data_IF_626243256896
#
_entry.id   IF_626243256896
#
_cell.length_a   1.000
_cell.length_b   1.000
_cell.length_c   1.000
_cell.angle_alpha   90.00
_cell.angle_beta   90.00
_cell.angle_gamma   90.00
#
_symmetry.space_group_name_H-M   'P 1'
#
loop_
_entity.id
_entity.type
_entity.pdbx_description
1 polymer ?
#
# COMPACT_ATOMS: atom_id res chain seq x y z
N UNK A 1 -25.51 9.02 -1.31
CA UNK A 1 -26.12 9.62 -0.34
C UNK A 1 -25.64 10.47 0.91
N UNK A 2 -26.20 11.58 0.95
CA UNK A 2 -25.54 12.36 2.40
C UNK A 2 -25.73 11.25 3.17
N UNK A 3 -24.13 11.50 3.93
CA UNK A 3 -24.94 10.74 5.41
C UNK A 3 -26.01 11.08 6.51
N UNK A 4 -26.58 12.43 6.12
CA UNK A 4 -27.39 13.09 7.14
C UNK A 4 -28.91 12.60 6.29
N UNK A 5 -28.82 11.92 5.29
CA UNK A 5 -30.14 11.62 4.24
C UNK A 5 -30.93 10.49 5.15
N UNK A 6 -32.45 11.07 5.61
CA UNK A 6 -32.75 9.98 6.35
C UNK A 6 -33.35 8.28 5.56
N UNK A 7 -32.71 8.35 4.22
CA UNK A 7 -33.16 7.05 3.80
C UNK A 7 -31.52 5.92 3.85
N UNK A 8 -30.29 6.79 3.99
CA UNK A 8 -29.18 6.56 4.46
C UNK A 8 -29.11 5.67 6.21
N UNK A 9 -30.14 6.92 7.05
CA UNK A 9 -29.90 6.10 8.38
C UNK A 9 -31.31 4.81 8.60
N UNK A 10 -32.35 5.08 7.69
CA UNK A 10 -33.45 4.29 7.99
C UNK A 10 -33.50 3.15 6.96
N UNK A 11 -32.65 2.97 5.81
CA UNK A 11 -33.04 2.02 5.04
C UNK A 11 -31.48 1.36 4.55
N UNK A 12 -30.61 1.83 4.59
CA UNK A 12 -29.06 1.47 4.51
C UNK A 12 -28.60 0.98 5.83
N UNK A 13 -28.45 1.64 6.80
CA UNK A 13 -28.16 1.03 8.05
C UNK A 13 -28.70 -0.11 8.82
N UNK A 14 -30.09 -0.15 8.75
CA UNK A 14 -30.30 -1.32 9.23
C UNK A 14 -30.38 -2.67 8.13
N UNK A 15 -30.59 -2.26 6.92
CA UNK A 15 -30.50 -3.44 5.78
C UNK A 15 -28.93 -4.07 6.30
N UNK A 16 -28.20 -3.01 6.48
CA UNK A 16 -26.76 -3.64 5.75
C UNK A 16 -26.41 -4.03 7.21
N UNK A 17 -26.88 -3.86 8.29
CA UNK A 17 -26.77 -4.35 10.07
C UNK A 17 -27.64 -5.66 10.00
N UNK A 18 -28.57 -5.74 9.11
CA UNK A 18 -29.36 -7.59 8.87
C UNK A 18 -28.58 -8.04 8.49
N UNK A 19 -27.96 -7.88 7.43
CA UNK A 19 -27.37 -8.61 6.65
C UNK A 19 -25.97 -9.23 7.14
N UNK A 20 -25.09 -7.82 7.75
CA UNK A 20 -24.35 -8.61 8.81
C UNK A 20 -24.67 -9.03 9.94
N UNK A 21 -25.45 -9.13 10.49
CA UNK A 21 -26.18 -10.21 11.59
C UNK A 21 -26.17 -11.46 11.02
N UNK A 22 -26.83 -11.50 9.74
CA UNK A 22 -27.09 -12.97 9.52
C UNK A 22 -25.82 -13.66 8.69
N UNK A 23 -24.84 -12.63 8.21
CA UNK A 23 -23.79 -13.38 8.01
C UNK A 23 -22.55 -14.15 8.55
N UNK A 24 -22.71 -13.44 10.49
CA UNK A 24 -22.28 -13.51 10.92
C UNK A 24 -22.56 -14.55 12.07
N UNK A 25 -23.83 -14.96 11.87
CA UNK A 25 -24.42 -16.34 12.87
C UNK A 25 -24.42 -17.47 12.04
N UNK A 26 -23.91 -17.16 10.70
CA UNK A 26 -24.09 -18.63 10.12
C UNK A 26 -22.95 -19.32 10.60
N UNK A 27 -23.04 -20.55 10.32
CA UNK A 27 -22.13 -21.67 10.84
C UNK A 27 -21.05 -21.99 9.56
N UNK A 28 -20.65 -21.12 8.64
CA UNK A 28 -19.81 -21.15 7.70
C UNK A 28 -18.13 -21.32 8.04
N UNK A 29 -17.04 -21.99 7.36
CA UNK A 29 -16.32 -21.85 8.39
C UNK A 29 -15.54 -20.18 7.14
N UNK A 30 -14.94 -19.53 8.23
CA UNK A 30 -14.50 -18.37 7.54
C UNK A 30 -16.03 -17.18 7.57
N UNK A 31 -17.24 -17.85 8.26
CA UNK A 31 -18.14 -16.99 8.16
C UNK A 31 -17.95 -15.26 8.41
N UNK A 32 -16.97 -14.96 9.63
CA UNK A 32 -16.70 -13.95 9.80
C UNK A 32 -15.83 -13.24 8.74
N UNK A 33 -15.03 -13.47 8.17
CA UNK A 33 -14.40 -12.37 7.54
C UNK A 33 -15.13 -12.64 6.21
N UNK A 34 -15.86 -12.93 5.64
CA UNK A 34 -17.35 -12.45 4.74
C UNK A 34 -17.92 -11.80 5.16
N UNK A 35 -17.87 -11.80 6.82
CA UNK A 35 -18.98 -10.51 7.44
C UNK A 35 -18.18 -9.39 7.26
N UNK A 36 -17.07 -9.16 8.11
CA UNK A 36 -16.38 -8.13 7.40
C UNK A 36 -16.23 -7.57 6.35
N UNK A 37 -15.57 -8.38 5.02
CA UNK A 37 -15.83 -8.24 3.51
C UNK A 37 -17.00 -7.52 2.94
N UNK A 38 -18.08 -7.75 3.86
CA UNK A 38 -19.43 -7.58 3.11
C UNK A 38 -19.58 -5.79 4.19
N UNK A 39 -19.04 -5.22 4.90
CA UNK A 39 -19.16 -4.42 5.60
C UNK A 39 -18.18 -3.30 4.66
N UNK A 40 -17.09 -3.54 4.32
CA UNK A 40 -16.20 -3.12 3.36
C UNK A 40 -17.09 -2.61 2.28
N UNK A 41 -17.48 -3.70 1.52
CA UNK A 41 -17.99 -3.23 0.59
C UNK A 41 -18.76 -2.31 0.47
N UNK A 42 -19.70 -2.76 1.26
CA UNK A 42 -21.07 -1.67 1.99
C UNK A 42 -20.59 -0.37 2.49
N UNK A 43 -19.70 -0.04 2.89
CA UNK A 43 -19.34 1.50 3.06
C UNK A 43 -18.62 1.61 1.63
N UNK A 44 -17.61 0.75 0.99
CA UNK A 44 -17.05 1.16 -0.64
C UNK A 44 -18.30 2.06 -1.34
N UNK A 45 -19.10 0.85 -1.68
CA UNK A 45 -20.55 1.05 -2.01
C UNK A 45 -21.20 2.43 -2.06
N UNK A 46 -21.25 2.76 -0.83
CA UNK A 46 -22.03 3.90 0.16
C UNK A 46 -20.86 5.26 -0.74
N UNK A 47 -19.93 5.71 -0.94
CA UNK A 47 -18.78 6.04 -1.37
C UNK A 47 -19.16 6.20 -3.15
N UNK A 48 -19.02 5.13 -3.55
CA UNK A 48 -19.20 5.00 -4.97
C UNK A 48 -20.20 5.70 -5.34
N UNK A 49 -21.54 5.98 -4.80
CA UNK A 49 -22.92 6.11 -5.30
C UNK A 49 -23.37 7.15 -5.27
N UNK A 50 -21.88 8.61 -4.81
CA UNK A 50 -22.16 9.99 -5.21
C UNK A 50 -21.09 10.39 -5.69
N UNK A 51 -19.86 10.22 -6.10
CA UNK A 51 -19.17 10.22 -7.10
C UNK A 51 -18.02 8.95 -7.27
N UNK A 52 -18.11 8.21 -8.19
CA UNK A 52 -17.43 6.60 -8.55
C UNK A 52 -15.92 7.30 -8.53
N UNK A 53 -15.23 8.53 -9.07
CA UNK A 53 -14.01 9.10 -9.88
C UNK A 53 -13.29 9.31 -8.02
N UNK A 54 -14.06 9.64 -6.92
CA UNK A 54 -13.28 9.48 -5.68
C UNK A 54 -12.79 8.82 -4.89
N UNK A 55 -13.34 7.24 -5.50
CA UNK A 55 -13.38 5.94 -4.89
C UNK A 55 -12.00 5.80 -4.94
N UNK A 56 -11.55 5.50 -6.72
CA UNK A 56 -10.01 5.32 -6.64
C UNK A 56 -9.25 6.02 -6.11
N UNK A 57 -9.22 7.32 -5.91
CA UNK A 57 -8.34 8.34 -5.11
C UNK A 57 -8.32 7.99 -3.51
N UNK A 58 -9.35 7.83 -3.04
CA UNK A 58 -9.68 7.26 -1.66
C UNK A 58 -9.24 6.06 -1.31
N UNK A 59 -9.07 4.88 -2.40
CA UNK A 59 -8.62 3.87 -2.07
C UNK A 59 -6.99 3.93 -2.32
N UNK A 60 -6.59 4.49 -3.32
CA UNK A 60 -5.62 4.73 -3.22
C UNK A 60 -4.54 5.83 -2.00
N UNK A 61 -4.97 6.47 -1.39
CA UNK A 61 -4.86 7.10 -0.39
C UNK A 61 -4.83 6.17 0.80
N UNK A 62 -5.68 5.52 1.25
CA UNK A 62 -5.57 4.42 1.71
C UNK A 62 -4.54 3.21 1.97
N UNK A 63 -4.40 2.85 0.53
CA UNK A 63 -3.65 2.01 0.10
C UNK A 63 -2.18 2.41 0.69
N UNK A 64 -1.61 3.50 0.06
CA UNK A 64 -0.29 3.86 -0.15
C UNK A 64 -0.31 4.49 1.79
N UNK A 65 -1.39 5.03 2.85
CA UNK A 65 -0.99 4.89 3.74
C UNK A 65 -0.65 3.91 4.59
N UNK A 66 -0.89 3.04 3.97
CA UNK A 66 -0.97 1.52 5.10
C UNK A 66 0.10 1.20 4.54
N UNK A 67 0.60 1.45 3.16
CA UNK A 67 1.90 0.57 2.75
C UNK A 67 3.24 1.39 3.60
N UNK A 68 2.66 2.83 3.58
CA UNK A 68 4.02 3.47 4.39
C UNK A 68 3.96 2.98 6.23
N UNK A 69 2.77 3.08 6.74
CA UNK A 69 2.90 2.58 8.08
C UNK A 69 3.85 1.45 8.47
N UNK A 70 3.45 -0.04 7.53
CA UNK A 70 4.22 -0.80 7.50
C UNK A 70 5.72 -1.05 7.62
N UNK A 71 5.93 0.23 6.74
CA UNK A 71 7.36 0.81 6.76
C UNK A 71 7.90 0.91 7.48
N UNK A 72 7.09 1.52 7.71
CA UNK A 72 7.45 2.24 9.66
C UNK A 72 7.44 1.21 10.63
N UNK A 73 6.32 0.46 10.55
CA UNK A 73 6.14 -0.49 11.54
C UNK A 73 7.34 -1.56 11.69
N UNK A 74 7.91 -2.01 10.45
CA UNK A 74 8.47 -2.90 10.64
C UNK A 74 10.03 -2.43 9.52
N UNK A 75 11.04 -1.77 10.29
CA UNK A 75 12.11 -0.76 9.90
C UNK A 75 13.06 -1.93 10.19
N UNK A 76 12.81 -3.55 9.94
CA UNK A 76 14.25 -4.17 9.83
C UNK A 76 13.95 -4.63 8.48
N UNK A 77 12.98 -4.94 7.66
CA UNK A 77 12.87 -5.05 6.16
C UNK A 77 13.53 -4.13 5.04
N UNK A 78 12.98 -2.65 5.68
CA UNK A 78 13.12 -1.57 5.48
C UNK A 78 14.66 -1.01 5.30
N UNK A 79 15.36 -1.35 6.27
CA UNK A 79 16.82 -1.48 6.97
C UNK A 79 17.37 -2.38 5.88
N UNK A 80 17.33 -3.31 5.99
CA UNK A 80 17.91 -4.69 4.95
C UNK A 80 17.10 -4.41 3.42
N UNK A 81 16.30 -3.83 2.92
CA UNK A 81 15.94 -3.31 1.91
C UNK A 81 17.21 -1.99 1.16
N UNK A 82 17.61 -1.22 2.31
CA UNK A 82 17.87 0.10 2.00
C UNK A 82 19.26 -0.35 2.42
N UNK A 83 20.13 -0.73 3.12
CA UNK A 83 21.44 -1.19 3.49
C UNK A 83 21.81 -1.89 2.24
N UNK A 84 21.07 -3.22 1.21
CA UNK A 84 21.64 -3.81 0.59
C UNK A 84 22.08 -2.98 -0.88
N UNK A 85 20.99 -1.78 -0.75
CA UNK A 85 21.22 -0.54 -2.11
C UNK A 85 22.20 0.45 -1.97
N UNK A 86 22.08 0.48 -0.60
CA UNK A 86 23.68 1.36 -0.21
C UNK A 86 25.24 1.10 -0.29
N UNK A 87 25.22 -0.71 -0.08
CA UNK A 87 26.11 -1.33 0.06
C UNK A 87 26.64 -1.18 -1.80
N UNK A 88 25.72 -1.82 -1.83
CA UNK A 88 25.58 -1.98 -3.75
C UNK A 88 26.24 0.09 -4.39
N UNK A 89 25.34 0.57 -3.97
CA UNK A 89 26.14 2.26 -4.70
C UNK A 89 27.24 2.25 -4.09
N UNK A 90 27.59 2.29 -3.06
CA UNK A 90 28.97 2.21 -2.64
C UNK A 90 29.65 1.59 -3.46
N UNK A 91 29.60 0.09 -3.55
CA UNK A 91 30.71 -1.13 -4.19
C UNK A 91 30.78 -0.14 -5.97
N UNK A 92 29.81 0.46 -6.46
CA UNK A 92 29.75 1.17 -7.60
C UNK A 92 30.60 2.14 -7.58
N UNK A 93 30.08 2.87 -6.82
CA UNK A 93 31.36 4.01 -6.72
C UNK A 93 32.88 3.99 -6.52
N UNK A 94 32.95 2.87 -5.69
CA UNK A 94 34.68 2.32 -5.28
C UNK A 94 35.41 1.58 -6.71
N UNK A 95 34.30 0.97 -7.42
CA UNK A 95 35.08 0.30 -8.45
C UNK A 95 35.03 1.42 -9.88
N UNK A 96 34.34 2.35 -9.66
CA UNK A 96 34.57 3.87 -10.79
C UNK A 96 35.80 4.38 -10.22
N UNK A 97 35.87 4.82 -9.52
CA UNK A 97 37.40 5.34 -8.81
C UNK A 97 38.44 4.29 -9.17
N UNK A 98 38.43 3.37 -8.88
CA UNK A 98 39.33 2.45 -9.73
C UNK A 98 39.69 2.11 -11.20
N UNK A 99 39.15 2.61 -11.88
CA UNK A 99 38.95 2.20 -13.49
C UNK A 99 39.37 4.03 -13.76
N UNK A 100 39.46 5.09 -13.05
CA UNK A 100 39.81 6.17 -13.12
C UNK A 100 40.96 6.24 -13.24
N UNK A 101 41.59 5.55 -11.94
CA UNK A 101 42.68 5.84 -11.73
C UNK A 101 44.01 5.06 -12.59
N UNK A 102 43.26 3.72 -13.30
CA UNK A 102 43.80 2.86 -14.09
C UNK A 102 44.36 3.72 -15.35
N UNK A 103 43.63 4.28 -15.99
CA UNK A 103 43.01 4.77 -16.75
C UNK A 103 43.83 6.07 -16.78
N UNK A 104 44.39 6.96 -16.12
CA UNK A 104 44.93 8.11 -15.64
C UNK A 104 46.54 7.73 -15.55
N UNK A 105 47.00 6.29 -14.70
CA UNK A 105 48.17 5.92 -14.80
C UNK A 105 48.74 4.83 -16.44
N UNK A 106 47.62 4.14 -17.08
CA UNK A 106 48.09 3.27 -17.66
C UNK A 106 48.42 4.40 -19.48
N UNK A 107 47.99 5.71 -19.13
CA UNK A 107 48.59 6.78 -20.56
C UNK A 107 49.80 7.02 -20.71
N UNK A 108 50.84 6.97 -19.60
CA UNK A 108 51.73 7.29 -19.69
C UNK A 108 53.40 7.06 -20.12
N UNK A 109 52.99 6.07 -20.82
CA UNK A 109 54.16 5.15 -21.28
C UNK A 109 54.25 4.60 -23.05
N UNK A 110 54.20 6.00 -23.81
CA UNK A 110 54.46 5.55 -25.26
C UNK A 110 54.97 6.77 -25.64
N UNK A 111 56.03 7.12 -24.99
CA UNK A 111 57.08 8.37 -26.26
C UNK A 111 58.00 8.66 -26.33
N UNK A 112 59.16 7.45 -26.65
CA UNK A 112 60.75 7.46 -27.12
C UNK A 112 60.77 6.59 -28.60
#
# INVERSE_FOLDING_TARGET
MIFSSFNFIFMFLPLVWVVFMVLKNTSFPHHYVYAKLFLVLSSLFFYAYWKIEYLPILLSSICVNYFLALLIINPKKVCDTLSSLFSSLLSYLAFSSQKASKVLMGGGAKTT
#
